data_IF_369020777904
#
_entry.id   IF_369020777904
#
_cell.length_a   1.000
_cell.length_b   1.000
_cell.length_c   1.000
_cell.angle_alpha   90.00
_cell.angle_beta   90.00
_cell.angle_gamma   90.00
#
_symmetry.space_group_name_H-M   'P 1'
#
loop_
_entity.id
_entity.type
_entity.pdbx_description
1 polymer ?
#
# COMPACT_ATOMS: atom_id res chain seq x y z
N UNK A 1 -5.38 20.86 -4.50
CA UNK A 1 -5.44 20.60 -4.00
C UNK A 1 -4.83 20.10 -2.85
N UNK A 2 -3.98 19.77 -2.57
CA UNK A 2 -3.93 19.17 -1.01
C UNK A 2 -3.98 17.84 -0.90
N UNK A 3 -4.72 16.97 -2.04
CA UNK A 3 -5.37 15.57 -1.86
C UNK A 3 -3.91 14.86 -1.85
N UNK A 4 -3.10 15.37 -2.04
CA UNK A 4 -1.89 14.70 -2.00
C UNK A 4 -0.98 14.23 -0.55
N UNK A 5 -1.66 15.29 0.35
CA UNK A 5 -1.06 15.15 1.89
C UNK A 5 -2.02 14.25 2.17
N UNK A 6 -3.30 13.81 1.63
CA UNK A 6 -4.27 12.86 2.60
C UNK A 6 -3.75 11.68 2.42
N UNK A 7 -2.57 11.09 1.34
CA UNK A 7 -2.07 9.64 1.37
C UNK A 7 -1.58 9.47 2.70
N UNK A 8 -1.13 9.75 3.67
CA UNK A 8 -0.91 9.56 4.90
C UNK A 8 -1.86 8.56 5.92
N UNK A 9 -2.94 9.35 5.36
CA UNK A 9 -3.89 8.67 6.51
C UNK A 9 -5.09 7.83 5.43
N UNK A 10 -4.19 7.74 3.99
CA UNK A 10 -5.11 6.66 3.47
C UNK A 10 -4.99 4.91 4.09
N UNK A 11 -5.94 3.97 3.36
CA UNK A 11 -5.75 2.83 3.73
C UNK A 11 -4.65 1.91 3.54
N UNK A 12 -4.20 2.58 2.37
CA UNK A 12 -3.02 2.16 1.91
C UNK A 12 -2.02 2.51 2.13
N UNK A 13 -1.68 3.53 2.46
CA UNK A 13 -0.85 4.27 3.59
C UNK A 13 -0.50 3.42 4.50
N UNK A 14 -1.74 3.05 5.57
CA UNK A 14 -1.48 2.05 6.80
C UNK A 14 -1.50 1.19 6.64
N UNK A 15 -1.65 0.58 5.75
CA UNK A 15 -1.32 -1.25 5.23
C UNK A 15 0.57 -1.30 5.20
N UNK A 16 0.93 -0.34 4.42
CA UNK A 16 2.12 -0.68 4.09
C UNK A 16 3.01 0.38 5.20
N UNK A 17 2.60 1.18 6.09
CA UNK A 17 3.07 1.43 6.81
C UNK A 17 3.93 2.47 6.02
N UNK A 18 3.28 3.62 5.54
CA UNK A 18 4.05 4.49 4.41
C UNK A 18 5.31 5.63 5.75
N UNK A 19 4.51 5.95 6.59
CA UNK A 19 5.39 6.74 7.28
C UNK A 19 6.40 5.96 8.57
N UNK A 20 6.08 5.08 8.48
CA UNK A 20 7.05 4.25 9.08
C UNK A 20 8.62 3.60 8.52
N UNK A 21 9.87 4.36 8.33
CA UNK A 21 10.54 3.98 7.64
C UNK A 21 12.10 4.35 8.29
N UNK A 22 12.35 3.81 9.16
CA UNK A 22 13.55 3.81 9.81
C UNK A 22 14.89 3.96 9.72
N UNK A 23 15.13 3.62 8.51
CA UNK A 23 16.29 3.58 7.58
C UNK A 23 16.28 4.93 6.87
N UNK A 24 15.15 5.33 6.69
CA UNK A 24 15.55 7.04 5.92
C UNK A 24 15.60 5.86 4.24
N UNK A 25 15.79 5.19 3.88
CA UNK A 25 16.37 4.88 2.67
C UNK A 25 14.97 5.87 1.80
N UNK A 26 15.11 6.03 0.29
CA UNK A 26 14.02 6.52 -0.61
C UNK A 26 13.64 5.47 -1.29
N UNK A 27 14.55 4.17 -1.50
CA UNK A 27 13.66 3.29 -1.80
C UNK A 27 12.70 3.08 -1.28
N UNK A 28 12.58 2.73 0.39
CA UNK A 28 11.84 2.02 1.12
C UNK A 28 10.36 2.95 0.88
N UNK A 29 10.89 4.37 0.93
CA UNK A 29 9.78 5.08 0.46
C UNK A 29 8.95 5.10 -0.75
N UNK A 30 9.76 4.63 -1.77
CA UNK A 30 9.02 4.62 -3.35
C UNK A 30 8.22 3.45 -3.08
N UNK A 31 8.64 2.81 -2.31
CA UNK A 31 8.02 1.26 -2.50
C UNK A 31 6.69 1.02 -1.78
N UNK A 32 6.70 1.87 -0.55
CA UNK A 32 5.45 2.25 0.07
C UNK A 32 4.65 3.26 -0.70
N UNK A 33 4.76 3.71 -0.95
CA UNK A 33 4.40 4.75 -1.55
C UNK A 33 3.66 4.25 -2.67
N UNK A 34 4.37 3.46 -3.41
CA UNK A 34 3.55 2.89 -4.78
C UNK A 34 2.80 1.75 -4.65
N UNK A 35 2.98 1.30 -3.27
CA UNK A 35 2.15 -0.21 -2.92
C UNK A 35 0.91 0.65 -2.20
N UNK A 36 0.90 1.54 -1.67
CA UNK A 36 -0.39 2.13 -1.02
C UNK A 36 -0.79 2.60 -1.95
N UNK A 37 -0.70 2.73 -2.82
CA UNK A 37 -1.27 3.99 -4.07
C UNK A 37 -2.18 2.22 -4.92
N UNK A 38 -1.45 1.57 -4.70
CA UNK A 38 -2.44 0.26 -5.25
C UNK A 38 -3.32 -0.16 -4.47
N UNK A 39 -2.80 -0.48 -3.30
CA UNK A 39 -3.45 -0.88 -2.13
C UNK A 39 -5.26 0.14 -2.25
N UNK A 40 -5.05 1.72 -2.63
CA UNK A 40 -5.74 2.56 -2.44
C UNK A 40 -7.07 2.19 -3.65
N UNK A 41 -6.14 2.22 -4.85
CA UNK A 41 -7.03 1.97 -5.79
C UNK A 41 -7.89 0.72 -5.73
N UNK A 42 -7.50 -0.75 -5.44
CA UNK A 42 -8.68 -1.86 -5.02
C UNK A 42 -9.45 -1.27 -3.67
N UNK A 43 -9.01 -0.05 -2.72
CA UNK A 43 -9.74 -0.35 -2.05
C UNK A 43 -11.29 0.74 -2.47
N UNK A 44 -11.25 2.14 -2.97
CA UNK A 44 -11.81 2.43 -3.79
C UNK A 44 -12.55 1.68 -4.82
N UNK A 45 -12.40 1.15 -5.77
CA UNK A 45 -13.16 -0.01 -6.99
C UNK A 45 -13.86 -0.95 -6.02
N UNK A 46 -13.55 -1.77 -4.87
CA UNK A 46 -14.27 -2.35 -4.03
C UNK A 46 -15.59 -1.89 -3.17
N UNK A 47 -15.37 -0.58 -2.63
CA UNK A 47 -16.26 -0.08 -2.72
C UNK A 47 -17.55 0.99 -3.82
N UNK A 48 -17.28 0.28 -4.82
CA UNK A 48 -18.13 0.36 -6.18
C UNK A 48 -19.27 -0.54 -6.32
N UNK A 49 -18.52 -1.76 -5.85
CA UNK A 49 -19.37 -2.97 -6.03
C UNK A 49 -19.80 -4.40 -5.20
N UNK A 50 -21.12 -4.74 -5.08
CA UNK A 50 -22.04 -5.14 -4.27
C UNK A 50 -21.49 -6.62 -4.64
N UNK A 51 -20.72 -7.18 -5.63
CA UNK A 51 -20.75 -8.39 -5.69
C UNK A 51 -19.53 -9.18 -4.76
N UNK A 52 -19.86 -10.28 -4.28
CA UNK A 52 -19.15 -10.78 -3.04
C UNK A 52 -17.94 -11.02 -3.68
N UNK A 53 -18.12 -11.57 -5.10
CA UNK A 53 -16.71 -12.40 -5.54
C UNK A 53 -15.37 -10.91 -5.62
N UNK A 54 -16.72 -9.66 -6.13
CA UNK A 54 -15.37 -8.91 -6.68
C UNK A 54 -14.80 -8.51 -5.59
N UNK A 55 -15.51 -8.47 -4.56
CA UNK A 55 -15.15 -8.06 -3.20
C UNK A 55 -14.22 -9.08 -2.72
N UNK A 56 -14.12 -10.24 -2.85
CA UNK A 56 -13.15 -10.82 -2.48
C UNK A 56 -11.70 -11.01 -3.01
N UNK A 57 -12.13 -10.46 -4.81
CA UNK A 57 -10.97 -10.76 -5.40
C UNK A 57 -10.04 -9.02 -4.81
N UNK A 58 -11.01 -8.06 -4.55
CA UNK A 58 -10.01 -7.02 -4.22
C UNK A 58 -9.27 -7.08 -2.97
N UNK A 59 -10.22 -7.95 -1.72
CA UNK A 59 -9.85 -7.79 -0.72
C UNK A 59 -7.88 -8.71 -0.60
N UNK A 60 -8.08 -9.75 -1.41
CA UNK A 60 -7.04 -10.29 -1.77
C UNK A 60 -5.98 -9.66 -2.67
N UNK A 61 -6.22 -9.03 -3.28
CA UNK A 61 -5.53 -8.32 -3.80
C UNK A 61 -4.99 -7.46 -2.97
N UNK A 62 -5.44 -6.69 -2.36
CA UNK A 62 -4.81 -5.81 -1.19
C UNK A 62 -4.01 -6.33 -0.09
N UNK A 63 -4.27 -7.29 0.24
CA UNK A 63 -3.65 -8.20 1.13
C UNK A 63 -2.32 -8.52 0.54
N UNK A 64 -2.23 -9.07 -0.84
CA UNK A 64 -1.01 -9.41 -1.28
C UNK A 64 0.08 -8.50 -1.35
N UNK A 65 -0.51 -7.51 -2.31
CA UNK A 65 0.13 -6.29 -2.17
C UNK A 65 1.05 -5.68 -1.15
N UNK A 66 0.01 -5.63 -0.12
CA UNK A 66 1.08 -5.51 1.60
C UNK A 66 1.72 -6.55 1.80
N UNK A 67 1.87 -7.79 1.44
CA UNK A 67 2.74 -8.50 1.75
C UNK A 67 4.05 -8.87 0.79
N UNK A 68 3.46 -7.84 -0.57
CA UNK A 68 4.62 -7.57 -1.48
C UNK A 68 5.49 -7.09 -0.96
N UNK A 69 4.65 -5.62 -0.56
CA UNK A 69 5.42 -4.30 0.39
C UNK A 69 6.42 -5.02 1.02
N UNK A 70 6.03 -5.48 1.61
CA UNK A 70 7.12 -6.15 3.18
C UNK A 70 8.14 -7.02 2.91
N UNK A 71 7.81 -7.79 1.94
CA UNK A 71 9.49 -8.35 1.17
C UNK A 71 10.20 -7.58 0.56
N UNK A 72 9.43 -6.66 -0.36
CA UNK A 72 10.67 -5.91 -0.94
C UNK A 72 11.06 -4.61 -0.05
N UNK A 73 10.49 -4.52 0.84
CA UNK A 73 11.19 -3.63 1.90
C UNK A 73 12.32 -4.25 2.70
N UNK A 74 12.02 -5.48 2.94
CA UNK A 74 12.88 -6.35 3.62
C UNK A 74 14.55 -6.74 2.48
N UNK A 75 13.90 -6.58 1.05
CA UNK A 75 15.26 -6.85 0.30
C UNK A 75 15.97 -5.28 0.16
N UNK A 76 15.58 -4.50 0.09
CA UNK A 76 15.63 -2.75 -0.14
C UNK A 76 16.42 -2.99 1.49
N UNK A 77 16.62 -3.52 2.68
CA UNK A 77 17.19 -3.00 3.64
C UNK A 77 17.87 -4.11 3.74
N UNK A 78 18.17 -4.85 3.04
CA UNK A 78 18.48 -6.25 3.75
C UNK A 78 20.67 -6.40 3.92
N UNK A 79 20.68 -4.88 2.89
CA UNK A 79 22.43 -4.43 2.84
C UNK A 79 22.40 -3.25 3.74
N UNK A 80 21.87 -2.79 4.85
CA UNK A 80 21.91 -1.84 5.36
C UNK A 80 22.50 -2.63 6.82
#
# INVERSE_FOLDING_TARGET
>A
MGEHKQKHGSIGAERVRESFNPSGDNLVDKIKRHTADLIDICNSENDKHEDGEIGRCYSLAMTHYEVAAMWAVKAATANK
#
